data_IF_646816505747
#
_entry.id   IF_646816505747
#
_cell.length_a   1.000
_cell.length_b   1.000
_cell.length_c   1.000
_cell.angle_alpha   90.00
_cell.angle_beta   90.00
_cell.angle_gamma   90.00
#
_symmetry.space_group_name_H-M   'P 1'
#
loop_
_entity.id
_entity.type
_entity.pdbx_description
1 polymer ?
#
# COMPACT_ATOMS: atom_id res chain seq x y z
N UNK A 1 24.30 -24.54 -2.34
CA UNK A 1 24.69 -23.32 -3.07
C UNK A 1 23.30 -22.24 -3.32
N UNK A 2 22.88 -21.41 -2.57
CA UNK A 2 22.23 -20.45 -3.19
C UNK A 2 21.87 -19.79 -4.21
N UNK A 3 20.80 -19.70 -4.71
CA UNK A 3 20.28 -18.74 -6.03
C UNK A 3 18.85 -18.31 -5.26
N UNK A 4 18.79 -17.00 -4.22
CA UNK A 4 17.42 -16.66 -3.91
C UNK A 4 17.37 -15.47 -5.06
N UNK A 5 16.43 -15.42 -5.57
CA UNK A 5 15.78 -14.10 -7.00
C UNK A 5 14.87 -13.47 -6.07
N UNK A 6 15.47 -12.10 -5.51
CA UNK A 6 14.55 -11.36 -4.52
C UNK A 6 13.57 -10.81 -5.54
N UNK A 7 12.35 -11.07 -5.21
CA UNK A 7 11.28 -9.99 -6.29
C UNK A 7 10.79 -9.84 -4.80
N UNK A 8 10.28 -8.60 -4.45
CA UNK A 8 10.14 -8.24 -3.25
C UNK A 8 8.41 -8.29 -3.39
N UNK A 9 8.16 -9.16 -2.90
CA UNK A 9 6.80 -9.87 -2.65
C UNK A 9 6.65 -9.30 -1.52
N UNK A 10 5.44 -7.84 -1.64
CA UNK A 10 5.13 -7.40 -0.43
C UNK A 10 4.23 -8.16 0.02
N UNK A 11 4.88 -8.53 1.89
CA UNK A 11 4.29 -9.52 2.40
C UNK A 11 2.68 -8.98 2.73
N UNK A 12 1.60 -9.32 1.57
CA UNK A 12 0.42 -9.02 1.61
C UNK A 12 0.45 -10.63 2.20
N UNK A 13 -0.21 -10.40 4.01
CA UNK A 13 -0.07 -11.97 4.75
C UNK A 13 -0.96 -12.57 3.54
N UNK A 14 -0.21 -14.05 3.65
CA UNK A 14 -0.57 -15.37 2.61
C UNK A 14 -1.06 -15.63 4.16
N UNK A 15 -2.22 -15.74 4.24
CA UNK A 15 -3.17 -16.66 5.68
C UNK A 15 -4.13 -17.16 4.89
N UNK A 16 -4.18 -18.05 4.28
CA UNK A 16 -5.82 -18.68 3.87
C UNK A 16 -6.59 -18.45 4.88
N UNK A 17 -7.63 -17.82 4.17
CA UNK A 17 -8.91 -17.43 4.50
C UNK A 17 -9.77 -16.97 3.30
N UNK A 18 -10.25 -17.61 2.49
CA UNK A 18 -11.27 -17.96 1.92
C UNK A 18 -12.33 -17.15 2.41
N UNK A 19 -12.83 -16.66 3.30
CA UNK A 19 -13.78 -15.55 3.66
C UNK A 19 -13.84 -14.11 2.87
N UNK A 20 -14.97 -13.80 2.82
CA UNK A 20 -15.89 -12.63 2.45
C UNK A 20 -14.89 -11.12 2.65
N UNK A 21 -13.82 -11.36 2.64
CA UNK A 21 -13.02 -10.14 2.94
C UNK A 21 -12.87 -9.31 1.75
N UNK A 22 -13.10 -7.96 1.25
CA UNK A 22 -12.48 -7.08 -0.09
C UNK A 22 -11.01 -6.94 0.56
N UNK A 23 -10.41 -7.23 -0.36
CA UNK A 23 -8.56 -6.76 -0.15
C UNK A 23 -8.34 -5.31 0.64
N UNK A 24 -7.71 -5.18 1.04
CA UNK A 24 -7.46 -3.64 1.87
C UNK A 24 -7.39 -3.44 0.84
N UNK A 25 -7.96 -1.57 0.70
CA UNK A 25 -8.11 -0.73 -0.73
C UNK A 25 -6.98 -0.31 -0.95
N UNK A 26 -6.05 -0.25 -1.86
CA UNK A 26 -4.87 0.03 -2.21
C UNK A 26 -5.23 1.62 -2.42
N UNK A 27 -3.75 1.97 -1.79
CA UNK A 27 -4.05 3.69 -1.96
C UNK A 27 -3.12 4.13 -3.13
N UNK A 28 -3.60 4.42 -4.39
CA UNK A 28 -2.50 4.72 -5.23
C UNK A 28 -1.66 5.52 -5.19
N UNK A 29 -2.42 6.73 -4.47
CA UNK A 29 -1.56 8.20 -4.64
C UNK A 29 -0.65 8.06 -3.44
N UNK A 30 -0.47 7.01 -2.63
CA UNK A 30 0.71 7.00 -1.75
C UNK A 30 1.59 5.96 -2.07
N UNK A 31 0.84 5.47 -3.03
CA UNK A 31 2.29 3.78 -3.59
C UNK A 31 3.23 4.89 -4.86
N UNK A 32 2.55 5.70 -5.41
CA UNK A 32 3.16 6.60 -6.25
C UNK A 32 4.19 7.76 -5.32
N UNK A 33 3.73 7.86 -4.06
CA UNK A 33 4.68 9.29 -3.16
C UNK A 33 5.73 8.73 -2.79
N UNK A 34 5.80 6.92 -2.51
CA UNK A 34 6.79 6.68 -1.55
C UNK A 34 7.62 6.00 -2.71
N UNK A 35 7.30 5.89 -4.18
CA UNK A 35 8.00 5.40 -4.96
C UNK A 35 8.94 6.74 -5.57
N UNK A 36 8.34 8.05 -5.42
CA UNK A 36 8.54 9.07 -5.81
C UNK A 36 9.47 10.13 -5.20
N UNK A 37 9.11 10.10 -4.22
CA UNK A 37 9.35 11.12 -2.93
C UNK A 37 10.48 10.60 -2.21
N UNK A 38 11.02 11.24 -1.33
CA UNK A 38 11.86 10.95 -0.19
C UNK A 38 10.74 10.26 1.14
N UNK A 39 11.05 9.75 2.28
CA UNK A 39 10.17 9.24 2.90
C UNK A 39 9.31 10.11 3.52
N UNK A 40 10.59 11.25 4.30
CA UNK A 40 9.56 12.66 4.48
C UNK A 40 8.60 13.39 3.80
N UNK A 41 8.54 13.40 2.36
CA UNK A 41 8.08 14.22 1.76
C UNK A 41 6.71 13.52 0.95
N UNK A 42 6.97 11.83 1.22
CA UNK A 42 5.72 10.78 0.97
C UNK A 42 5.05 11.03 2.30
N UNK A 43 5.37 11.13 3.41
CA UNK A 43 5.01 10.79 4.61
C UNK A 43 3.69 12.17 4.85
N UNK A 44 4.03 13.49 4.50
CA UNK A 44 3.55 14.40 4.10
C UNK A 44 2.27 14.24 3.07
N UNK A 45 2.55 14.12 1.82
CA UNK A 45 1.75 14.15 0.56
C UNK A 45 0.93 12.65 0.85
N UNK A 46 0.73 11.78 2.05
CA UNK A 46 0.12 10.50 2.42
C UNK A 46 -0.65 11.02 3.37
N UNK A 47 -0.47 11.77 4.33
CA UNK A 47 -1.14 12.05 5.58
C UNK A 47 -1.98 13.51 5.18
N UNK A 48 -1.33 14.52 4.10
CA UNK A 48 -2.66 15.44 3.76
C UNK A 48 -3.34 15.34 3.13
N UNK A 49 -3.48 14.02 2.06
CA UNK A 49 -4.52 13.28 1.39
C UNK A 49 -5.45 12.10 1.93
N UNK A 50 -5.05 11.82 2.95
CA UNK A 50 -5.72 10.94 3.58
C UNK A 50 -7.13 10.62 3.61
N UNK A 51 -7.65 11.62 4.37
CA UNK A 51 -9.31 11.82 4.72
C UNK A 51 -9.74 11.84 3.69
N UNK A 52 -9.41 12.57 2.29
CA UNK A 52 -10.13 12.56 0.94
C UNK A 52 -10.39 11.20 0.62
N UNK A 53 -9.09 10.70 0.41
CA UNK A 53 -9.18 9.58 0.04
C UNK A 53 -10.17 8.34 0.59
N UNK A 54 -9.91 8.52 2.15
CA UNK A 54 -11.10 7.66 2.87
C UNK A 54 -12.43 7.81 2.57
N UNK A 55 -12.63 9.33 2.32
CA UNK A 55 -13.85 9.81 1.84
C UNK A 55 -14.89 9.23 0.75
N UNK A 56 -13.65 9.23 -0.46
CA UNK A 56 -13.69 8.88 -2.11
C UNK A 56 -14.10 7.07 -1.29
N UNK A 57 -13.13 6.51 -1.01
CA UNK A 57 -13.55 4.57 -0.96
C UNK A 57 -14.83 4.75 0.07
N UNK A 58 -15.33 5.40 0.79
CA UNK A 58 -16.29 5.17 2.03
C UNK A 58 -17.83 5.70 1.92
N UNK A 59 -17.78 6.92 1.00
CA UNK A 59 -18.59 7.63 0.94
C UNK A 59 -19.36 7.28 -0.65
#
# INVERSE_FOLDING_TARGET
>A
MLKINSTPIFNMMEDGISGSHPAPVGLSYAEDALRTMSLPEAYAEIVLNLPQALQQIYH
#
